data_IF_249246055284
#
_entry.id   IF_249246055284
#
_cell.length_a   1.000
_cell.length_b   1.000
_cell.length_c   1.000
_cell.angle_alpha   90.00
_cell.angle_beta   90.00
_cell.angle_gamma   90.00
#
_symmetry.space_group_name_H-M   'P 1'
#
loop_
_entity.id
_entity.type
_entity.pdbx_description
1 polymer ?
#
# COMPACT_ATOMS: atom_id res chain seq x y z
N UNK A 1 10.68 11.30 12.35
CA UNK A 1 9.85 11.12 10.72
C UNK A 1 10.70 10.00 10.31
N UNK A 2 10.00 8.80 10.06
CA UNK A 2 10.73 8.12 9.01
C UNK A 2 11.20 8.13 8.04
N UNK A 3 12.24 7.86 6.77
CA UNK A 3 12.81 8.15 5.97
C UNK A 3 11.50 7.88 5.00
N UNK A 4 10.99 7.03 4.93
CA UNK A 4 9.44 6.46 4.26
C UNK A 4 8.85 7.43 3.93
N UNK A 5 8.04 7.79 5.60
CA UNK A 5 7.15 8.98 5.19
C UNK A 5 7.74 9.99 4.97
N UNK A 6 9.30 10.51 4.78
CA UNK A 6 9.62 12.14 4.61
C UNK A 6 9.63 11.93 2.56
N UNK A 7 9.81 10.88 2.10
CA UNK A 7 9.54 10.62 1.11
C UNK A 7 8.08 10.47 0.11
N UNK A 8 7.46 10.07 0.81
CA UNK A 8 5.59 9.85 0.91
C UNK A 8 5.34 10.94 0.52
N UNK A 9 5.58 11.59 1.72
CA UNK A 9 5.22 13.14 1.74
C UNK A 9 5.60 14.15 0.79
N UNK A 10 6.69 14.01 0.47
CA UNK A 10 7.15 14.66 -0.39
C UNK A 10 6.59 14.16 -1.84
N UNK A 11 6.45 13.05 -2.47
CA UNK A 11 5.98 12.87 -3.53
C UNK A 11 4.23 13.11 -3.44
N UNK A 12 3.11 13.33 -2.42
CA UNK A 12 2.02 13.67 -2.53
C UNK A 12 2.06 15.35 -3.06
N UNK A 13 3.36 16.17 -1.69
CA UNK A 13 3.14 17.80 -1.79
C UNK A 13 3.43 17.94 -3.60
N UNK A 14 4.39 17.29 -4.03
CA UNK A 14 5.00 17.45 -5.50
C UNK A 14 4.03 16.76 -6.13
N UNK A 15 2.52 15.56 -6.34
CA UNK A 15 1.40 15.72 -7.20
C UNK A 15 0.54 16.97 -6.89
N UNK A 16 0.68 17.37 -5.81
CA UNK A 16 -0.29 18.16 -5.62
C UNK A 16 0.26 19.96 -6.20
N UNK A 17 1.17 20.31 -6.03
CA UNK A 17 1.81 21.40 -6.40
C UNK A 17 2.39 21.21 -8.36
N UNK A 18 2.49 20.33 -8.30
CA UNK A 18 3.55 20.00 -9.97
C UNK A 18 2.28 19.24 -10.82
N UNK A 19 1.15 18.60 -10.27
CA UNK A 19 0.74 17.80 -11.27
C UNK A 19 -0.38 17.97 -12.61
N UNK A 20 -0.36 17.88 -13.14
CA UNK A 20 -1.89 17.99 -13.99
C UNK A 20 -3.07 17.12 -14.04
N UNK A 21 -3.93 17.84 -13.95
CA UNK A 21 -5.46 17.15 -13.80
C UNK A 21 -5.90 16.28 -14.90
N UNK A 22 -5.74 15.36 -14.93
CA UNK A 22 -6.39 14.39 -16.43
C UNK A 22 -7.64 13.62 -15.90
N UNK A 23 -8.51 13.35 -17.29
CA UNK A 23 -9.73 12.74 -17.23
C UNK A 23 -8.98 11.59 -17.11
N UNK A 24 -9.27 10.78 -16.71
CA UNK A 24 -9.85 9.16 -17.27
C UNK A 24 -11.07 8.48 -17.09
N UNK A 25 -11.18 7.05 -17.42
CA UNK A 25 -12.14 6.33 -17.24
C UNK A 25 -12.89 6.33 -15.68
N UNK A 26 -12.59 6.40 -14.65
CA UNK A 26 -12.93 6.31 -13.34
C UNK A 26 -14.40 7.66 -13.16
N UNK A 27 -14.68 7.20 -12.30
CA UNK A 27 -15.90 8.50 -11.77
C UNK A 27 -14.89 9.94 -11.46
N UNK A 28 -13.67 9.80 -10.42
CA UNK A 28 -13.09 11.08 -10.50
C UNK A 28 -11.69 10.84 -11.35
N UNK A 29 -11.44 12.66 -11.41
CA UNK A 29 -10.36 12.73 -12.46
C UNK A 29 -9.28 12.38 -11.47
N UNK A 30 -7.93 12.74 -12.19
CA UNK A 30 -6.68 12.47 -11.65
C UNK A 30 -5.84 13.46 -11.31
N UNK A 31 -5.41 14.29 -10.46
CA UNK A 31 -3.60 15.16 -10.47
C UNK A 31 -3.03 14.18 -10.16
N UNK A 32 -1.80 14.23 -11.74
CA UNK A 32 -0.80 13.11 -11.95
C UNK A 32 0.57 13.73 -11.76
N UNK A 33 1.55 13.15 -12.23
CA UNK A 33 2.99 13.04 -12.48
C UNK A 33 3.39 12.41 -13.54
N UNK A 34 3.47 12.61 -14.46
CA UNK A 34 4.38 11.64 -15.52
C UNK A 34 5.02 10.26 -15.15
N UNK A 35 5.97 10.56 -14.29
CA UNK A 35 7.16 9.56 -13.60
C UNK A 35 7.26 9.90 -12.48
N UNK A 36 8.36 9.43 -11.76
CA UNK A 36 8.35 9.61 -10.23
C UNK A 36 9.43 7.89 -9.81
N UNK A 37 10.34 8.70 -9.22
CA UNK A 37 11.22 7.40 -8.44
C UNK A 37 12.10 7.47 -7.47
N UNK A 38 12.44 6.59 -6.56
CA UNK A 38 12.92 6.43 -5.06
C UNK A 38 13.21 5.56 -5.01
N UNK A 39 14.76 5.46 -3.94
CA UNK A 39 15.12 4.22 -3.20
C UNK A 39 15.01 4.78 -1.83
N UNK A 40 14.51 3.37 -1.36
CA UNK A 40 14.76 3.00 0.47
C UNK A 40 15.91 2.24 0.84
N UNK A 41 16.38 2.55 2.16
CA UNK A 41 17.33 1.41 2.42
C UNK A 41 16.50 0.54 3.71
N UNK A 42 16.30 -0.17 3.61
CA UNK A 42 15.45 -1.38 3.74
C UNK A 42 16.17 -1.75 5.07
N UNK A 43 17.57 -2.14 4.78
CA UNK A 43 18.42 -2.87 5.92
C UNK A 43 18.13 -1.66 7.27
N UNK A 44 18.34 -0.05 6.69
CA UNK A 44 18.37 0.71 8.60
C UNK A 44 16.60 1.08 8.46
N UNK A 45 15.58 1.01 7.87
CA UNK A 45 14.22 0.96 8.36
C UNK A 45 13.42 0.03 7.38
N UNK A 46 12.95 -0.72 8.00
CA UNK A 46 11.51 -1.36 7.25
C UNK A 46 10.47 -0.48 6.82
N UNK A 47 9.95 -0.13 5.63
CA UNK A 47 9.72 0.84 5.07
C UNK A 47 7.69 0.48 5.41
N UNK A 48 7.34 1.02 6.66
CA UNK A 48 6.06 1.43 6.61
C UNK A 48 5.59 2.84 6.84
N UNK A 49 4.34 3.24 6.31
CA UNK A 49 3.93 4.31 6.75
C UNK A 49 3.30 4.99 8.26
N UNK A 50 4.03 6.00 9.10
CA UNK A 50 3.51 5.88 10.35
C UNK A 50 2.60 7.53 10.36
N UNK A 51 2.57 8.42 9.52
CA UNK A 51 1.80 9.24 9.19
C UNK A 51 0.06 8.93 8.98
N UNK A 52 0.18 7.76 8.61
CA UNK A 52 -1.46 6.66 8.68
C UNK A 52 -1.27 5.38 9.14
N UNK A 53 -2.33 4.93 10.02
CA UNK A 53 -2.16 3.67 10.01
C UNK A 53 -2.27 2.67 8.62
N UNK A 54 -1.45 1.94 8.41
CA UNK A 54 -1.48 0.84 7.45
C UNK A 54 -1.50 -0.59 8.08
N UNK A 55 -2.16 -1.29 7.39
CA UNK A 55 -3.08 -2.15 7.98
C UNK A 55 -1.97 -4.13 7.27
N UNK A 56 -0.48 -3.85 8.25
CA UNK A 56 0.78 -4.39 7.52
C UNK A 56 0.09 -5.56 7.32
N UNK A 57 -0.78 -6.61 8.12
CA UNK A 57 -1.57 -8.16 7.71
C UNK A 57 -1.91 -8.08 6.24
N UNK A 58 -2.60 -6.94 6.05
CA UNK A 58 -3.39 -7.16 4.75
C UNK A 58 -3.00 -7.26 4.20
N UNK A 59 -1.58 -6.30 3.39
CA UNK A 59 -0.56 -6.07 2.84
C UNK A 59 0.13 -7.33 2.69
N UNK A 60 0.29 -7.97 3.63
CA UNK A 60 1.35 -8.95 3.80
C UNK A 60 0.47 -10.17 3.15
N UNK A 61 -0.50 -10.25 3.12
CA UNK A 61 -1.93 -11.26 3.16
C UNK A 61 -2.30 -11.63 1.30
N UNK A 62 -1.98 -10.61 1.11
CA UNK A 62 -2.18 -9.84 -0.49
C UNK A 62 -0.90 -10.35 -1.37
N UNK A 63 0.71 -10.09 -0.65
CA UNK A 63 1.42 -10.39 -1.01
C UNK A 63 1.54 -11.78 -1.30
N UNK A 64 1.23 -12.47 -0.14
CA UNK A 64 1.42 -14.16 -0.03
C UNK A 64 0.33 -14.81 -1.26
N UNK A 65 -0.39 -13.95 -1.37
CA UNK A 65 -1.83 -14.67 -2.52
C UNK A 65 -1.26 -14.60 -3.45
N UNK A 66 -0.50 -13.22 -4.23
CA UNK A 66 -0.15 -12.83 -5.56
C UNK A 66 1.49 -14.37 -5.69
N UNK A 67 1.84 -14.04 -4.57
CA UNK A 67 3.34 -14.87 -5.00
C UNK A 67 3.88 -16.25 -4.34
N UNK A 68 3.26 -16.70 -3.44
CA UNK A 68 3.49 -17.64 -2.67
C UNK A 68 2.07 -18.70 -2.82
N UNK A 69 0.88 -18.38 -2.27
CA UNK A 69 -0.21 -19.24 -3.28
C UNK A 69 -0.30 -19.60 -4.68
N UNK A 70 -0.06 -18.36 -5.10
CA UNK A 70 0.08 -18.14 -6.50
C UNK A 70 -1.72 -18.43 -7.10
N UNK A 71 -2.70 -17.43 -6.30
CA UNK A 71 -3.51 -17.39 -6.69
C UNK A 71 -4.69 -16.40 -7.08
N UNK A 72 -5.35 -15.67 -7.96
CA UNK A 72 -6.13 -14.71 -8.26
C UNK A 72 -7.80 -15.27 -7.59
N UNK A 73 -7.96 -15.98 -6.77
CA UNK A 73 -9.13 -15.89 -6.06
C UNK A 73 -9.52 -15.49 -4.71
N UNK A 74 -10.42 -14.70 -5.52
CA UNK A 74 -10.71 -13.60 -4.27
C UNK A 74 -11.03 -13.91 -2.31
N UNK A 75 -11.78 -15.22 -2.70
CA UNK A 75 -12.64 -16.01 -1.71
C UNK A 75 -11.67 -16.14 -0.37
N UNK A 76 -10.21 -16.88 -1.19
CA UNK A 76 -9.25 -16.96 -0.23
C UNK A 76 -8.89 -15.59 0.73
N UNK A 77 -8.63 -14.19 0.28
CA UNK A 77 -8.34 -13.40 1.15
C UNK A 77 -9.97 -13.26 1.59
N UNK A 78 -11.21 -13.21 1.48
CA UNK A 78 -12.23 -12.90 2.45
C UNK A 78 -12.24 -13.78 3.52
N UNK A 79 -11.71 -15.31 3.50
CA UNK A 79 -11.56 -15.95 4.09
C UNK A 79 -11.00 -15.46 5.21
N UNK A 80 -9.95 -14.73 5.22
CA UNK A 80 -8.42 -13.78 5.66
C UNK A 80 -9.07 -12.98 6.29
N UNK A 81 -10.21 -11.86 6.03
CA UNK A 81 -10.56 -11.20 6.51
C UNK A 81 -10.18 -9.87 5.57
N UNK A 82 -9.68 -10.13 4.34
CA UNK A 82 -9.05 -9.24 3.31
C UNK A 82 -9.68 -8.71 2.22
N UNK A 83 -10.17 -7.50 2.12
CA UNK A 83 -11.40 -7.20 1.64
C UNK A 83 -11.07 -5.89 0.81
N UNK A 84 -9.66 -5.84 0.19
CA UNK A 84 -8.69 -4.70 -0.71
C UNK A 84 -9.30 -5.33 -1.85
N UNK A 85 -9.95 -6.55 -2.23
CA UNK A 85 -10.14 -7.06 -3.88
C UNK A 85 -11.36 -7.10 -4.00
N UNK A 86 -12.09 -7.23 -3.11
CA UNK A 86 -13.56 -6.97 -3.13
C UNK A 86 -14.27 -6.39 -4.34
N UNK A 87 -14.09 -5.50 -4.77
CA UNK A 87 -14.33 -4.29 -5.69
C UNK A 87 -13.67 -4.72 -7.01
N UNK A 88 -13.14 -5.71 -7.06
CA UNK A 88 -12.80 -6.70 -8.25
C UNK A 88 -13.03 -7.62 -8.52
N UNK A 89 -14.18 -8.12 -7.92
CA UNK A 89 -14.02 -9.50 -7.78
C UNK A 89 -15.69 -10.03 -8.82
N UNK A 90 -15.35 -10.66 -9.60
CA UNK A 90 -15.98 -11.38 -10.74
C UNK A 90 -17.08 -12.06 -10.04
N UNK A 91 -18.28 -12.15 -10.51
CA UNK A 91 -19.49 -12.53 -9.64
C UNK A 91 -19.91 -13.83 -10.28
N UNK A 92 -21.06 -14.51 -10.03
CA UNK A 92 -21.52 -15.73 -9.89
C UNK A 92 -21.65 -16.12 -11.72
N UNK A 93 -22.17 -14.99 -12.16
CA UNK A 93 -22.84 -14.66 -13.72
C UNK A 93 -21.04 -14.23 -14.43
N UNK A 94 -20.21 -14.51 -14.00
CA UNK A 94 -18.82 -13.92 -14.97
C UNK A 94 -18.86 -12.49 -15.17
N UNK A 95 -19.51 -11.92 -14.59
CA UNK A 95 -19.44 -9.95 -14.78
C UNK A 95 -18.63 -9.59 -13.74
N UNK A 96 -17.94 -8.55 -13.99
CA UNK A 96 -17.13 -7.85 -13.58
C UNK A 96 -18.05 -6.02 -13.32
N UNK A 97 -18.61 -5.54 -12.54
CA UNK A 97 -19.60 -4.42 -12.66
C UNK A 97 -18.86 -3.43 -12.01
N UNK A 98 -18.88 -1.77 -12.19
CA UNK A 98 -18.38 -0.78 -11.51
C UNK A 98 -19.01 0.42 -12.50
N UNK A 99 -19.12 1.22 -11.47
CA UNK A 99 -19.62 3.01 -11.92
C UNK A 99 -18.57 3.62 -12.81
N UNK A 100 -17.97 3.47 -13.88
CA UNK A 100 -17.26 4.43 -14.77
C UNK A 100 -18.23 5.86 -15.58
N UNK A 101 -16.99 6.52 -15.89
CA UNK A 101 -17.37 7.48 -17.06
C UNK A 101 -17.43 6.80 -18.57
N UNK A 102 -18.75 7.37 -19.37
CA UNK A 102 -19.22 6.55 -20.20
C UNK A 102 -19.14 7.45 -21.04
N UNK A 103 -18.82 7.50 -22.63
CA UNK A 103 -19.56 8.52 -23.79
C UNK A 103 -20.41 8.07 -24.09
N UNK A 104 -21.85 9.17 -23.74
CA UNK A 104 -22.68 9.04 -25.05
C UNK A 104 -22.67 8.98 -26.47
N UNK A 105 -23.86 9.02 -26.92
CA UNK A 105 -23.96 9.17 -28.74
C UNK A 105 -23.63 10.82 -29.30
N UNK A 106 -23.95 11.82 -28.13
CA UNK A 106 -23.89 13.02 -28.72
C UNK A 106 -22.65 13.53 -28.10
N UNK A 107 -21.41 12.83 -27.51
CA UNK A 107 -19.93 13.31 -27.13
C UNK A 107 -19.76 13.10 -26.38
N UNK A 108 -20.94 13.95 -24.98
CA UNK A 108 -21.07 13.84 -23.94
C UNK A 108 -20.55 12.73 -23.06
N UNK A 109 -20.21 13.38 -22.05
CA UNK A 109 -19.54 11.91 -20.61
C UNK A 109 -20.79 11.96 -19.43
N UNK A 110 -20.97 10.69 -19.12
CA UNK A 110 -22.09 10.87 -18.40
C UNK A 110 -21.70 9.57 -17.79
N UNK A 111 -22.24 9.45 -15.86
CA UNK A 111 -21.35 8.26 -15.22
C UNK A 111 -22.86 7.14 -15.24
N UNK A 112 -22.36 6.17 -15.76
CA UNK A 112 -22.95 4.64 -15.65
C UNK A 112 -22.55 3.43 -15.44
N UNK A 113 -23.10 2.24 -15.34
CA UNK A 113 -22.83 1.26 -15.27
C UNK A 113 -22.22 0.49 -16.32
N UNK A 114 -21.09 -0.29 -16.18
CA UNK A 114 -20.35 -0.53 -16.72
C UNK A 114 -20.17 -2.45 -16.59
N UNK A 115 -20.78 -3.07 -17.69
CA UNK A 115 -20.84 -4.46 -17.21
C UNK A 115 -19.76 -5.31 -18.17
N UNK A 116 -18.85 -5.82 -17.05
CA UNK A 116 -17.89 -6.82 -18.32
C UNK A 116 -17.84 -7.94 -18.15
N UNK A 117 -18.38 -8.77 -19.14
CA UNK A 117 -18.38 -10.10 -19.22
C UNK A 117 -16.62 -11.11 -19.42
N UNK A 118 -16.33 -11.43 -18.49
CA UNK A 118 -15.07 -12.41 -17.89
C UNK A 118 -15.32 -13.73 -18.68
N UNK A 119 -16.45 -14.27 -18.23
CA UNK A 119 -16.73 -15.93 -18.25
C UNK A 119 -16.89 -16.20 -16.90
N UNK A 120 -17.77 -17.60 -16.74
CA UNK A 120 -18.95 -17.89 -15.58
C UNK A 120 -17.38 -19.00 -14.95
N UNK A 121 -16.25 -19.03 -15.63
CA UNK A 121 -14.82 -20.25 -14.79
C UNK A 121 -13.98 -19.45 -13.97
N UNK A 122 -14.28 -17.94 -14.51
CA UNK A 122 -13.43 -16.41 -13.42
C UNK A 122 -14.42 -16.21 -12.80
N UNK A 123 -15.19 -17.17 -12.13
CA UNK A 123 -16.20 -16.46 -11.20
C UNK A 123 -15.54 -16.38 -9.59
N UNK A 124 -15.48 -15.43 -8.71
CA UNK A 124 -14.86 -15.19 -7.60
C UNK A 124 -13.59 -15.22 -7.50
N UNK A 125 -12.64 -15.09 -8.98
CA UNK A 125 -11.66 -14.47 -9.02
C UNK A 125 -11.45 -12.65 -9.66
N UNK A 126 -10.19 -12.76 -10.09
CA UNK A 126 -10.01 -11.26 -10.57
C UNK A 126 -9.56 -11.64 -12.26
N UNK A 127 -10.21 -12.87 -12.43
CA UNK A 127 -9.57 -13.13 -13.94
C UNK A 127 -7.93 -13.60 -14.57
N UNK A 128 -7.53 -13.08 -15.09
CA UNK A 128 -6.14 -13.51 -15.72
C UNK A 128 -4.80 -12.65 -14.54
N UNK A 129 -5.11 -12.29 -14.09
CA UNK A 129 -4.03 -10.93 -13.54
C UNK A 129 -3.82 -11.50 -12.25
N UNK A 130 -1.92 -10.90 -11.77
CA UNK A 130 -1.24 -10.96 -10.79
C UNK A 130 -1.15 -12.86 -10.53
N UNK A 131 -1.57 -13.33 -9.36
CA UNK A 131 -1.64 -14.44 -9.17
C UNK A 131 -1.48 -15.97 -9.98
N UNK A 132 -2.72 -15.59 -10.62
CA UNK A 132 -2.86 -16.40 -12.11
C UNK A 132 -1.66 -16.09 -13.21
N UNK A 133 -1.04 -15.23 -13.17
CA UNK A 133 0.17 -15.11 -14.20
C UNK A 133 1.48 -16.00 -13.30
N UNK A 134 1.52 -15.99 -12.30
CA UNK A 134 2.78 -15.93 -11.43
C UNK A 134 2.73 -17.57 -11.12
N UNK A 135 1.19 -18.21 -11.26
CA UNK A 135 1.31 -19.85 -10.91
C UNK A 135 1.60 -19.98 -12.43
N UNK A 136 1.26 -19.98 -13.51
CA UNK A 136 1.24 -20.14 -14.90
C UNK A 136 2.33 -20.14 -15.57
N UNK A 137 3.24 -19.27 -15.38
CA UNK A 137 4.54 -18.72 -16.12
C UNK A 137 5.92 -19.01 -15.21
N UNK A 138 5.36 -19.87 -13.58
CA UNK A 138 6.49 -20.43 -12.77
C UNK A 138 7.46 -18.77 -12.77
N UNK A 139 7.06 -17.66 -12.60
CA UNK A 139 7.93 -16.55 -12.93
C UNK A 139 8.77 -16.40 -10.86
N UNK A 140 7.95 -17.16 -9.77
CA UNK A 140 8.78 -17.10 -8.57
C UNK A 140 9.77 -18.29 -8.64
N UNK A 141 9.12 -19.55 -8.92
CA UNK A 141 10.56 -20.42 -9.13
C UNK A 141 11.82 -20.35 -9.61
N UNK A 142 11.45 -19.38 -10.89
CA UNK A 142 12.72 -19.11 -11.42
C UNK A 142 13.37 -17.83 -10.88
N UNK A 143 12.65 -16.92 -10.43
CA UNK A 143 12.83 -16.31 -9.12
C UNK A 143 14.08 -16.50 -8.26
N UNK A 144 13.33 -17.49 -7.34
CA UNK A 144 13.82 -18.10 -6.18
C UNK A 144 15.20 -19.10 -6.84
N UNK A 145 15.52 -19.88 -7.90
CA UNK A 145 16.47 -20.60 -7.88
C UNK A 145 17.57 -19.71 -8.82
N UNK A 146 16.91 -18.68 -9.45
CA UNK A 146 18.54 -17.63 -9.53
C UNK A 146 19.32 -17.14 -8.16
N UNK A 147 18.36 -16.41 -7.11
CA UNK A 147 18.58 -15.88 -5.95
C UNK A 147 19.52 -17.21 -5.31
N UNK A 148 19.11 -18.16 -5.14
CA UNK A 148 19.90 -19.21 -5.01
C UNK A 148 21.22 -20.33 -5.37
N UNK A 149 20.92 -20.19 -6.96
CA UNK A 149 22.20 -20.64 -7.32
C UNK A 149 22.93 -19.81 -8.49
N UNK A 150 22.49 -18.92 -8.79
CA UNK A 150 22.92 -18.02 -10.04
C UNK A 150 22.77 -16.52 -9.52
N UNK A 151 23.42 -16.23 -8.07
CA UNK A 151 23.25 -15.16 -7.69
C UNK A 151 23.81 -13.56 -8.57
N UNK A 152 24.90 -13.92 -9.59
CA UNK A 152 25.95 -13.22 -10.34
C UNK A 152 24.79 -13.11 -11.89
N UNK A 153 23.89 -13.87 -11.78
CA UNK A 153 22.88 -13.66 -13.07
C UNK A 153 22.44 -12.12 -13.37
N UNK A 154 22.07 -11.32 -14.02
CA UNK A 154 21.67 -10.10 -14.59
C UNK A 154 20.01 -10.07 -15.10
N UNK A 155 19.69 -11.46 -15.35
CA UNK A 155 18.23 -11.24 -15.68
C UNK A 155 17.16 -11.86 -14.96
N UNK A 156 17.72 -11.63 -13.38
CA UNK A 156 16.64 -12.33 -12.33
C UNK A 156 15.70 -11.26 -12.40
N UNK A 157 14.76 -11.15 -13.33
CA UNK A 157 13.65 -10.26 -13.74
C UNK A 157 11.99 -10.89 -13.61
N UNK A 158 11.14 -11.06 -12.32
CA UNK A 158 9.81 -11.40 -12.73
C UNK A 158 9.13 -10.12 -13.19
N UNK A 159 8.40 -10.78 -14.08
CA UNK A 159 7.39 -10.32 -14.72
C UNK A 159 6.15 -10.55 -14.74
N UNK A 160 4.65 -9.74 -14.78
CA UNK A 160 3.90 -10.25 -14.59
C UNK A 160 2.71 -9.62 -15.65
N UNK A 161 3.43 -8.87 -16.67
CA UNK A 161 2.68 -7.98 -17.72
C UNK A 161 3.06 -9.12 -19.05
N UNK A 162 1.80 -9.77 -19.53
CA UNK A 162 1.67 -10.84 -20.47
C UNK A 162 0.73 -9.87 -21.58
N UNK A 163 1.36 -10.25 -22.54
CA UNK A 163 0.12 -9.14 -23.50
C UNK A 163 -1.30 -9.99 -23.55
N UNK A 164 -1.12 -11.62 -24.43
CA UNK A 164 -2.10 -12.07 -23.88
C UNK A 164 -3.04 -12.53 -22.92
N UNK A 165 -3.04 -12.10 -21.82
CA UNK A 165 -3.82 -11.76 -20.51
C UNK A 165 -4.63 -10.71 -20.35
N UNK A 166 -3.86 -9.18 -21.01
CA UNK A 166 -4.26 -8.53 -20.65
C UNK A 166 -5.85 -7.62 -20.38
N UNK A 167 -6.44 -8.40 -21.68
CA UNK A 167 -7.87 -8.33 -21.09
C UNK A 167 -8.86 -8.98 -20.84
N UNK A 168 -8.07 -10.25 -19.92
CA UNK A 168 -8.87 -11.47 -19.75
C UNK A 168 -8.62 -11.21 -17.58
N UNK A 169 -8.16 -10.19 -17.31
CA UNK A 169 -8.24 -9.62 -15.85
C UNK A 169 -8.86 -8.35 -15.49
N UNK A 170 -9.31 -8.10 -14.47
CA UNK A 170 -10.34 -6.93 -14.17
C UNK A 170 -9.68 -5.96 -14.48
N UNK A 171 -8.55 -6.16 -13.47
CA UNK A 171 -7.28 -5.32 -13.77
C UNK A 171 -6.21 -5.48 -14.32
N UNK A 172 -5.78 -4.57 -15.45
CA UNK A 172 -4.35 -5.08 -16.08
C UNK A 172 -3.13 -4.52 -14.76
N UNK A 173 -2.22 -5.39 -14.37
CA UNK A 173 -1.10 -5.28 -13.25
C UNK A 173 -0.29 -4.00 -13.44
N UNK A 174 -0.79 -3.28 -12.16
CA UNK A 174 -0.12 -2.09 -11.59
C UNK A 174 1.56 -1.60 -11.36
N UNK A 175 2.03 -2.77 -10.32
CA UNK A 175 2.94 -3.20 -10.33
C UNK A 175 2.82 -4.13 -11.60
N UNK A 176 4.01 -4.40 -12.60
CA UNK A 176 3.87 -5.36 -13.23
C UNK A 176 5.63 -6.38 -13.95
N UNK A 177 6.36 -5.92 -12.84
CA UNK A 177 8.16 -6.56 -12.78
C UNK A 177 8.73 -5.80 -11.55
N UNK A 178 9.37 -6.55 -11.27
CA UNK A 178 10.56 -6.32 -9.87
C UNK A 178 11.93 -7.21 -10.85
N UNK A 179 12.55 -6.78 -10.70
CA UNK A 179 13.99 -7.37 -10.91
C UNK A 179 14.88 -7.32 -8.98
N UNK A 180 16.15 -8.46 -9.06
CA UNK A 180 16.80 -8.54 -8.06
C UNK A 180 18.27 -8.76 -8.37
N UNK A 181 18.98 -7.81 -7.39
CA UNK A 181 20.34 -7.84 -7.78
C UNK A 181 20.82 -8.12 -6.70
N UNK A 182 21.92 -9.05 -6.29
CA UNK A 182 22.76 -9.81 -5.19
C UNK A 182 23.95 -9.64 -5.66
N UNK A 183 24.95 -8.04 -5.03
CA UNK A 183 25.71 -7.62 -4.82
C UNK A 183 26.92 -7.76 -3.29
N UNK A 184 27.75 -8.51 -3.47
CA UNK A 184 28.77 -8.75 -2.44
C UNK A 184 27.65 -9.40 -1.24
N UNK A 185 26.68 -10.21 -1.65
CA UNK A 185 25.90 -10.93 -0.39
C UNK A 185 24.65 -9.95 0.02
N UNK A 186 24.26 -8.81 -0.61
CA UNK A 186 23.40 -7.71 -0.06
C UNK A 186 22.65 -8.03 -1.12
N UNK A 187 21.47 -8.30 -1.08
CA UNK A 187 20.12 -8.28 -2.24
C UNK A 187 19.74 -6.77 -2.27
N UNK A 188 19.54 -6.22 -3.39
CA UNK A 188 18.63 -5.06 -3.43
C UNK A 188 17.37 -5.51 -4.76
N UNK A 189 16.63 -4.78 -4.98
CA UNK A 189 15.56 -5.09 -5.65
C UNK A 189 15.21 -3.75 -5.99
N UNK A 190 14.46 -3.77 -7.62
CA UNK A 190 13.98 -2.46 -8.77
C UNK A 190 12.39 -3.45 -8.57
N UNK A 191 11.61 -2.32 -8.06
CA UNK A 191 10.22 -2.15 -8.54
C UNK A 191 9.35 -1.70 -9.89
N UNK A 192 9.08 -1.95 -11.02
CA UNK A 192 8.58 -1.25 -11.81
C UNK A 192 6.96 -0.99 -12.21
N UNK A 193 6.08 0.39 -12.08
CA UNK A 193 4.73 0.56 -11.69
C UNK A 193 4.72 1.42 -12.54
N UNK A 194 3.65 0.70 -13.47
CA UNK A 194 2.80 1.19 -14.72
C UNK A 194 1.83 2.62 -14.40
N UNK A 195 0.85 2.32 -13.30
CA UNK A 195 0.17 3.78 -12.88
C UNK A 195 -0.01 2.83 -11.25
N UNK A 196 0.29 4.32 -10.43
CA UNK A 196 -0.23 4.32 -9.19
C UNK A 196 -0.77 5.38 -8.48
N UNK A 197 -2.03 5.08 -7.70
CA UNK A 197 -2.97 5.45 -6.64
C UNK A 197 -1.80 5.49 -5.75
N UNK A 198 -1.14 6.99 -5.40
CA UNK A 198 -0.25 7.36 -4.53
C UNK A 198 -1.34 7.15 -2.84
N UNK A 199 -2.03 7.61 -2.36
CA UNK A 199 -2.71 7.61 -1.40
C UNK A 199 -2.94 5.82 -0.77
N UNK A 200 -3.77 5.04 -1.55
CA UNK A 200 -3.81 3.63 -1.08
C UNK A 200 -2.65 2.82 -1.43
N UNK A 201 -2.75 2.57 -2.96
CA UNK A 201 -2.01 1.33 -3.30
C UNK A 201 0.17 1.94 -3.03
N UNK A 202 0.18 2.86 -3.40
CA UNK A 202 1.78 3.13 -2.71
C UNK A 202 2.33 2.64 -1.85
N UNK A 203 1.37 3.30 -0.92
CA UNK A 203 1.77 2.55 0.83
C UNK A 203 2.00 0.66 1.39
N UNK A 204 0.67 0.40 0.55
CA UNK A 204 0.74 -1.50 0.40
C UNK A 204 2.23 -1.86 -0.38
N UNK A 205 1.97 -1.11 -1.77
CA UNK A 205 3.36 -2.06 -2.25
C UNK A 205 4.46 -1.80 -1.94
N UNK A 206 4.96 -0.40 -1.08
CA UNK A 206 6.04 -0.70 -0.69
C UNK A 206 6.53 -1.57 0.56
N UNK A 207 5.31 -1.52 1.17
CA UNK A 207 5.59 -2.44 2.70
C UNK A 207 5.57 -3.93 2.26
N UNK A 208 4.69 -4.57 0.71
CA UNK A 208 4.78 -5.47 0.23
C UNK A 208 5.83 -5.90 -0.34
N UNK A 209 6.54 -5.22 -0.81
CA UNK A 209 7.73 -5.51 -1.65
C UNK A 209 9.19 -5.52 -0.62
N UNK A 210 9.16 -4.93 0.29
CA UNK A 210 10.07 -4.67 1.48
C UNK A 210 9.75 -6.15 1.96
N UNK A 211 9.16 -6.63 2.34
CA UNK A 211 8.50 -8.02 2.83
C UNK A 211 9.04 -9.25 1.61
N UNK A 212 8.77 -9.11 0.75
CA UNK A 212 8.94 -9.91 -0.16
C UNK A 212 10.84 -9.90 -0.72
N UNK A 213 11.29 -8.66 -0.75
CA UNK A 213 12.45 -8.76 -0.77
C UNK A 213 13.50 -9.43 0.61
N UNK A 214 12.84 -9.60 2.11
CA UNK A 214 13.11 -9.78 2.81
C UNK A 214 13.20 -11.32 3.08
N UNK A 215 12.35 -12.27 2.58
CA UNK A 215 11.97 -12.83 2.15
C UNK A 215 12.45 -13.81 1.13
N UNK A 216 12.84 -13.48 0.39
CA UNK A 216 14.18 -13.69 -0.44
C UNK A 216 15.52 -13.50 -0.17
N UNK A 217 15.56 -12.82 0.54
CA UNK A 217 16.96 -12.74 1.49
C UNK A 217 17.02 -13.79 1.99
N UNK A 218 16.26 -13.83 3.14
CA UNK A 218 16.05 -15.06 3.98
C UNK A 218 16.47 -16.26 3.14
N UNK A 219 15.61 -17.03 2.04
CA UNK A 219 15.75 -18.01 1.31
C UNK A 219 17.22 -17.73 0.71
N UNK A 220 17.49 -16.99 0.13
CA UNK A 220 19.45 -16.78 -0.59
C UNK A 220 20.22 -16.64 0.40
N UNK A 221 20.05 -16.31 1.63
CA UNK A 221 21.28 -16.12 2.90
C UNK A 221 21.85 -14.98 2.62
N UNK A 222 20.98 -13.93 2.33
CA UNK A 222 21.59 -12.54 1.72
C UNK A 222 21.24 -11.56 3.01
N UNK A 223 22.14 -10.60 3.04
CA UNK A 223 21.60 -9.41 3.65
C UNK A 223 20.66 -8.56 2.96
N UNK A 224 19.86 -7.71 3.40
CA UNK A 224 19.00 -7.25 2.54
C UNK A 224 19.55 -5.32 2.61
N UNK A 225 19.25 -4.89 1.12
CA UNK A 225 20.18 -3.95 0.85
C UNK A 225 18.73 -2.42 0.74
N UNK A 226 18.84 -1.91 -0.75
CA UNK A 226 17.79 -1.26 -1.41
C UNK A 226 17.28 -1.36 -2.06
N UNK A 227 15.50 -1.00 -1.93
CA UNK A 227 14.02 -1.13 -2.16
C UNK A 227 14.17 0.50 -3.37
N UNK A 228 14.08 -0.10 -4.72
CA UNK A 228 13.80 0.82 -5.35
C UNK A 228 12.45 0.61 -6.30
N UNK A 229 11.90 2.04 -6.36
CA UNK A 229 10.60 1.73 -7.10
C UNK A 229 10.45 3.15 -8.48
N UNK A 230 10.29 2.37 -9.37
CA UNK A 230 9.90 3.09 -10.29
C UNK A 230 8.64 3.67 -11.17
N UNK A 231 8.01 4.39 -10.81
CA UNK A 231 6.72 5.06 -11.01
C UNK A 231 6.21 5.61 -12.50
N UNK A 232 5.43 5.35 -13.34
CA UNK A 232 4.58 5.97 -14.41
C UNK A 232 3.65 6.68 -13.90
N UNK A 233 2.90 7.72 -13.91
CA UNK A 233 1.75 7.86 -13.80
C UNK A 233 1.31 7.61 -11.93
N UNK A 234 2.19 8.19 -11.57
CA UNK A 234 1.88 8.70 -9.53
C UNK A 234 0.64 10.17 -9.87
N UNK A 235 0.39 9.24 -8.86
CA UNK A 235 -1.24 10.21 -8.96
C UNK A 235 -1.90 10.11 -7.84
N UNK A 236 -2.87 11.01 -7.55
CA UNK A 236 -4.29 11.36 -6.37
C UNK A 236 -5.35 11.05 -6.72
N UNK A 237 -6.08 10.75 -6.96
CA UNK A 237 -7.64 11.29 -7.08
C UNK A 237 -8.03 12.70 -6.38
N UNK A 238 -9.26 13.04 -7.36
CA UNK A 238 -9.79 14.71 -6.64
C UNK A 238 -10.07 14.37 -5.26
N UNK A 239 -11.24 13.28 -5.13
CA UNK A 239 -11.61 12.96 -3.84
C UNK A 239 -11.13 12.29 -2.95
N UNK A 240 -9.76 12.23 -3.26
CA UNK A 240 -8.43 12.02 -1.85
C UNK A 240 -7.74 13.43 -1.46
N UNK A 241 -8.10 14.20 -2.23
CA UNK A 241 -7.27 15.59 -2.37
C UNK A 241 -7.00 16.09 -0.19
N UNK A 242 -8.72 16.19 -0.03
CA UNK A 242 -8.96 16.72 1.33
C UNK A 242 -8.05 15.46 2.49
N UNK A 243 -8.11 14.68 2.32
CA UNK A 243 -7.10 13.65 3.29
C UNK A 243 -5.69 13.39 2.85
N UNK A 244 -5.39 13.75 1.56
CA UNK A 244 -4.07 13.99 1.25
C UNK A 244 -3.64 15.12 1.80
N UNK A 245 -4.27 16.32 2.19
CA UNK A 245 -3.62 17.37 2.83
C UNK A 245 -3.55 17.71 4.34
N UNK A 246 -4.96 16.45 4.70
CA UNK A 246 -4.39 16.52 5.94
C UNK A 246 -3.11 15.51 6.40
N UNK A 247 -2.99 14.68 5.61
CA UNK A 247 -1.65 13.47 6.34
C UNK A 247 -0.57 14.49 5.65
N UNK A 248 -0.57 15.16 5.05
CA UNK A 248 0.80 16.30 4.68
C UNK A 248 0.77 17.26 6.03
N UNK A 249 -0.47 17.91 6.52
CA UNK A 249 -0.44 18.13 7.68
C UNK A 249 -0.19 17.75 9.14
N UNK A 250 -0.18 16.58 9.10
CA UNK A 250 -0.02 15.37 10.10
C UNK A 250 1.73 15.64 10.27
N UNK A 251 2.10 15.58 8.94
CA UNK A 251 3.38 15.65 8.91
C UNK A 251 3.98 16.64 9.05
N UNK A 252 3.73 17.73 8.60
CA UNK A 252 4.10 19.32 9.60
C UNK A 252 4.35 19.57 10.98
N UNK A 253 3.38 18.99 11.61
CA UNK A 253 3.30 18.88 13.14
C UNK A 253 4.22 17.40 13.39
N UNK A 254 4.29 16.89 12.71
CA UNK A 254 5.58 15.66 13.28
C UNK A 254 6.83 16.70 13.16
N UNK A 255 7.38 17.16 11.93
CA UNK A 255 8.47 17.81 12.11
C UNK A 255 8.55 19.32 12.78
N UNK A 256 7.52 19.70 13.27
CA UNK A 256 8.21 20.53 14.71
C UNK A 256 7.87 20.38 15.88
N UNK A 257 7.73 19.00 16.48
CA UNK A 257 8.03 18.37 17.63
C UNK A 257 9.19 17.46 16.81
N UNK A 258 9.71 16.88 16.13
CA UNK A 258 10.65 15.94 16.13
C UNK A 258 12.09 16.73 16.19
N UNK A 259 12.50 16.73 17.59
CA UNK A 259 13.89 17.58 17.48
C UNK A 259 13.43 18.25 19.43
N UNK A 260 11.99 17.97 19.98
CA UNK A 260 11.77 18.37 20.95
C UNK A 260 12.44 17.20 21.86
N UNK A 261 13.27 18.20 23.36
CA UNK A 261 14.44 17.38 24.05
C UNK A 261 13.77 17.39 25.63
N UNK A 262 12.44 18.23 25.56
CA UNK A 262 12.08 18.31 26.87
C UNK A 262 10.65 17.66 27.08
N UNK A 263 10.71 16.41 27.50
CA UNK A 263 9.97 15.11 27.79
C UNK A 263 8.97 16.13 29.00
N UNK A 264 9.32 16.88 29.68
CA UNK A 264 8.18 17.12 30.84
C UNK A 264 7.38 18.33 30.24
N UNK A 265 7.96 18.93 29.32
CA UNK A 265 6.87 19.99 28.54
C UNK A 265 6.11 19.13 27.66
N UNK A 266 6.52 18.22 26.73
CA UNK A 266 5.77 17.47 25.84
C UNK A 266 4.61 16.62 26.97
N UNK A 267 4.87 16.09 28.33
CA UNK A 267 4.28 15.06 28.43
C UNK A 267 3.08 16.23 29.67
N UNK A 268 3.42 17.28 30.04
CA UNK A 268 2.34 18.53 30.18
C UNK A 268 1.42 18.84 28.65
N UNK A 269 1.89 19.29 27.51
CA UNK A 269 1.00 19.63 26.59
C UNK A 269 0.22 18.26 25.98
N UNK A 270 0.66 17.09 25.89
CA UNK A 270 -0.20 15.68 26.13
C UNK A 270 -1.17 16.02 26.99
N UNK A 271 -0.85 15.83 28.26
CA UNK A 271 -2.16 16.02 29.00
C UNK A 271 -3.04 17.16 29.03
N UNK A 272 -2.59 18.41 28.55
CA UNK A 272 -3.66 19.86 28.66
C UNK A 272 -3.87 18.89 26.68
N UNK A 273 -3.89 18.85 25.64
CA UNK A 273 -4.62 17.91 24.68
C UNK A 273 -5.10 16.88 24.89
N UNK A 274 -5.21 16.38 25.78
CA UNK A 274 -5.82 14.91 25.83
C UNK A 274 -6.63 15.56 27.07
N UNK A 275 -7.53 16.65 28.01
CA UNK A 275 -7.92 16.59 28.33
C UNK A 275 -9.34 17.57 27.58
N UNK A 276 -8.82 18.63 26.52
CA UNK A 276 -9.27 19.23 25.31
C UNK A 276 -10.14 18.29 24.18
N UNK A 277 -8.92 17.57 24.32
CA UNK A 277 -9.79 15.91 23.15
C UNK A 277 -11.19 15.49 23.43
N UNK A 278 -10.91 15.08 25.14
CA UNK A 278 -12.19 14.92 25.42
C UNK A 278 -12.63 15.45 25.74
N UNK A 279 -13.01 16.64 26.07
CA UNK A 279 -14.29 17.83 26.01
C UNK A 279 -15.11 17.58 24.87
N UNK A 280 -14.24 17.67 23.58
CA UNK A 280 -14.47 17.56 22.11
C UNK A 280 -15.67 16.33 22.13
N UNK A 281 -14.95 15.64 21.78
CA UNK A 281 -15.15 14.02 21.75
C UNK A 281 -16.16 13.86 22.71
N UNK A 282 -16.52 14.44 24.17
CA UNK A 282 -18.21 14.10 24.84
C UNK A 282 -19.09 14.49 23.90
N UNK A 283 -19.00 15.70 23.15
CA UNK A 283 -19.44 16.60 22.49
C UNK A 283 -20.31 16.00 21.12
N UNK A 284 -19.33 15.37 20.35
CA UNK A 284 -19.85 14.42 19.17
C UNK A 284 -20.66 13.89 19.09
N UNK A 285 -21.44 13.89 18.21
CA UNK A 285 -22.70 13.21 18.10
C UNK A 285 -22.37 11.37 17.93
N UNK A 286 -23.09 10.56 18.10
CA UNK A 286 -22.49 8.98 18.21
C UNK A 286 -22.19 8.45 16.66
N UNK A 287 -22.60 9.28 15.57
CA UNK A 287 -22.31 8.94 14.31
C UNK A 287 -21.04 9.70 14.11
N UNK A 288 -20.68 11.16 14.66
CA UNK A 288 -19.23 11.44 14.02
C UNK A 288 -18.25 10.10 14.99
N UNK A 289 -18.31 9.56 16.44
CA UNK A 289 -17.88 8.85 17.19
C UNK A 289 -17.59 7.85 16.01
N UNK A 290 -18.22 7.34 15.92
CA UNK A 290 -18.54 5.49 14.55
C UNK A 290 -17.46 6.55 13.65
N UNK A 291 -17.33 7.36 12.67
CA UNK A 291 -16.76 7.71 11.88
C UNK A 291 -15.60 8.28 12.02
N UNK A 292 -15.09 8.74 13.09
CA UNK A 292 -13.91 8.59 13.59
C UNK A 292 -13.19 7.27 14.31
N UNK A 293 -13.86 6.23 14.18
CA UNK A 293 -13.09 5.04 14.59
C UNK A 293 -13.16 4.59 13.05
N UNK A 294 -13.74 4.78 11.80
CA UNK A 294 -13.12 4.46 10.64
C UNK A 294 -11.93 5.50 9.95
N UNK A 295 -11.79 6.80 10.46
CA UNK A 295 -10.38 7.40 10.49
C UNK A 295 -11.43 8.61 9.72
N UNK A 296 -12.51 8.70 9.29
CA UNK A 296 -13.00 9.84 9.12
C UNK A 296 -13.23 10.87 9.81
N UNK A 297 -12.03 12.35 10.19
CA UNK A 297 -12.07 12.74 11.39
C UNK A 297 -12.79 13.96 11.11
N UNK A 298 -13.95 14.28 11.94
CA UNK A 298 -14.60 15.94 12.09
C UNK A 298 -13.45 16.96 12.37
N UNK A 299 -14.05 17.99 11.54
CA UNK A 299 -13.19 18.86 11.33
C UNK A 299 -12.90 19.85 12.89
N UNK A 300 -14.17 19.79 13.79
CA UNK A 300 -14.01 20.38 15.26
C UNK A 300 -12.78 19.55 16.22
N UNK A 301 -12.50 18.26 15.89
CA UNK A 301 -11.82 17.95 16.60
C UNK A 301 -10.09 17.61 16.21
N UNK A 302 -10.10 17.74 14.73
CA UNK A 302 -9.40 17.01 14.07
C UNK A 302 -7.50 17.95 14.58
N UNK A 303 -7.77 19.13 14.41
CA UNK A 303 -6.32 19.66 14.93
C UNK A 303 -5.91 19.20 16.46
N UNK A 304 -6.95 19.32 17.18
CA UNK A 304 -6.87 18.56 18.47
C UNK A 304 -6.06 16.99 18.84
N UNK A 305 -6.52 16.10 17.76
CA UNK A 305 -6.29 15.00 17.85
C UNK A 305 -5.13 14.50 17.11
N UNK A 306 -4.90 15.52 16.01
CA UNK A 306 -3.31 15.48 15.11
C UNK A 306 -2.41 16.13 16.16
N UNK A 307 -2.49 16.81 16.56
CA UNK A 307 -1.04 17.33 17.77
C UNK A 307 -1.51 16.73 19.22
N UNK A 308 -2.55 16.24 19.67
CA UNK A 308 -1.87 14.94 20.86
C UNK A 308 -1.34 13.53 20.13
N UNK A 309 -1.80 13.10 18.91
CA UNK A 309 -1.25 12.05 18.22
C UNK A 309 0.27 12.33 17.79
N UNK A 310 0.70 13.58 17.81
CA UNK A 310 1.78 13.74 17.23
C UNK A 310 2.89 13.70 18.27
N UNK A 311 2.41 14.24 19.59
CA UNK A 311 3.22 14.60 20.58
C UNK A 311 3.44 13.08 21.00
N UNK A 312 2.16 12.47 21.41
CA UNK A 312 2.56 10.54 21.76
C UNK A 312 3.32 9.46 20.50
N UNK A 313 3.66 10.14 19.87
CA UNK A 313 4.55 9.71 18.85
C UNK A 313 6.12 10.23 18.77
N UNK A 314 6.03 11.85 19.30
CA UNK A 314 7.48 12.67 19.50
C UNK A 314 7.86 11.93 20.83
N UNK A 315 7.38 11.44 22.12
CA UNK A 315 7.30 11.05 23.32
C UNK A 315 7.62 9.71 22.65
N UNK A 316 7.62 8.82 22.13
CA UNK A 316 7.80 7.65 21.95
C UNK A 316 8.22 6.80 20.31
N UNK A 317 8.92 7.58 19.78
CA UNK A 317 8.96 7.55 18.16
C UNK A 317 9.24 5.69 18.18
N UNK A 318 8.32 5.51 16.87
CA UNK A 318 8.61 4.06 16.32
C UNK A 318 9.75 4.26 15.83
N UNK A 319 10.08 2.55 16.08
CA UNK A 319 11.46 2.12 15.27
C UNK A 319 11.11 0.46 14.51
N UNK A 320 9.97 0.91 13.49
CA UNK A 320 9.28 -0.40 13.28
C UNK A 320 10.76 -1.82 12.44
N UNK A 321 10.37 -2.64 12.81
CA UNK A 321 11.06 -4.01 12.34
C UNK A 321 10.32 -5.19 11.76
N UNK A 322 10.78 -5.58 10.98
CA UNK A 322 10.13 -6.74 10.18
C UNK A 322 10.53 -8.19 10.97
N UNK A 323 9.48 -8.46 11.53
CA UNK A 323 10.13 -9.86 12.37
C UNK A 323 9.82 -10.66 11.04
N UNK A 324 10.49 -11.80 10.59
CA UNK A 324 10.08 -12.89 9.96
C UNK A 324 10.68 -14.19 10.88
N UNK A 325 10.01 -15.07 10.92
CA UNK A 325 10.29 -16.10 12.03
C UNK A 325 11.64 -16.95 11.11
N UNK A 326 12.70 -17.12 11.94
CA UNK A 326 13.81 -17.73 11.53
C UNK A 326 13.86 -19.13 11.14
N UNK A 327 13.13 -20.02 11.81
CA UNK A 327 13.13 -21.56 11.39
C UNK A 327 12.35 -21.32 10.13
N UNK A 328 11.53 -20.60 9.39
CA UNK A 328 11.50 -20.81 8.15
C UNK A 328 12.17 -20.34 6.95
N UNK A 329 12.92 -20.92 6.46
CA UNK A 329 13.74 -20.42 5.28
C UNK A 329 13.60 -21.23 4.09
N UNK A 330 12.31 -22.05 3.78
CA UNK A 330 11.74 -22.14 3.00
C UNK A 330 10.21 -20.84 2.01
N UNK A 331 10.46 -20.17 0.97
CA UNK A 331 9.63 -19.38 0.63
C UNK A 331 8.04 -19.49 0.43
N UNK A 332 8.08 -21.07 0.50
CA UNK A 332 6.31 -21.81 0.23
C UNK A 332 5.87 -22.13 1.75
N UNK A 333 6.85 -22.00 2.56
CA UNK A 333 6.71 -22.46 3.87
C UNK A 333 6.17 -21.16 5.12
N UNK A 334 6.47 -19.95 4.62
CA UNK A 334 5.30 -18.95 5.68
C UNK A 334 4.33 -19.08 5.79
N UNK A 335 4.05 -19.19 7.18
CA UNK A 335 2.30 -19.16 7.32
C UNK A 335 1.47 -17.78 6.28
N UNK A 336 0.50 -18.67 5.67
CA UNK A 336 -0.30 -17.32 5.12
C UNK A 336 -1.77 -17.82 5.16
N UNK A 337 -1.97 -17.94 6.66
CA UNK A 337 -3.27 -18.08 7.37
C UNK A 337 -3.87 -16.64 7.94
N UNK A 338 -4.70 -16.48 8.23
CA UNK A 338 -5.47 -15.13 8.86
C UNK A 338 -4.55 -14.35 9.93
N UNK A 339 -3.92 -15.34 10.79
CA UNK A 339 -3.02 -14.62 11.71
C UNK A 339 -1.63 -14.02 10.93
N UNK A 340 -1.24 -14.68 9.79
CA UNK A 340 -0.13 -14.17 9.05
C UNK A 340 1.23 -14.44 10.12
N UNK A 341 1.27 -15.46 11.04
CA UNK A 341 2.15 -15.30 12.40
C UNK A 341 3.40 -15.54 11.98
N UNK A 342 4.29 -15.84 10.28
CA UNK A 342 5.99 -15.53 10.43
C UNK A 342 6.39 -14.38 10.28
N UNK A 343 5.61 -13.47 9.66
CA UNK A 343 5.81 -12.04 9.23
C UNK A 343 4.80 -11.06 10.06
N UNK A 344 5.33 -10.25 10.53
CA UNK A 344 4.48 -9.21 11.32
C UNK A 344 6.12 -8.07 11.41
N UNK A 345 5.20 -6.93 11.71
CA UNK A 345 5.92 -5.08 12.13
C UNK A 345 6.07 -5.03 13.39
N UNK A 346 6.96 -5.49 14.41
CA UNK A 346 7.11 -5.10 15.61
C UNK A 346 7.66 -3.47 15.68
N UNK A 347 7.43 -2.82 17.04
CA UNK A 347 7.45 -1.52 17.33
C UNK A 347 6.93 -0.25 16.10
N UNK A 348 6.09 -0.78 16.05
CA UNK A 348 4.59 -0.10 14.97
C UNK A 348 4.02 1.17 15.54
N UNK A 349 4.11 2.09 15.66
CA UNK A 349 3.16 3.07 16.35
C UNK A 349 2.78 4.12 14.62
N UNK A 350 1.59 4.76 14.90
CA UNK A 350 1.02 5.70 13.52
C UNK A 350 0.58 6.67 14.36
N UNK A 351 0.31 7.83 13.08
CA UNK A 351 -0.88 9.06 14.18
C UNK A 351 -2.35 8.74 13.62
N UNK A 352 -2.25 7.25 13.46
CA UNK A 352 -4.00 6.98 13.45
C UNK A 352 -4.52 6.96 12.16
N UNK A 353 -6.17 6.44 11.76
CA UNK A 353 -6.49 6.29 10.70
C UNK A 353 -6.65 7.67 9.81
N UNK A 354 -6.56 7.34 8.77
CA UNK A 354 -7.29 8.40 7.72
C UNK A 354 -8.02 7.29 6.66
N UNK A 355 -9.57 7.68 6.65
CA UNK A 355 -9.89 7.01 5.66
C UNK A 355 -9.42 8.03 4.45
N UNK A 356 -9.47 7.06 3.20
CA UNK A 356 -9.33 7.72 1.44
C UNK A 356 -9.97 6.28 0.93
N UNK A 357 -10.85 7.44 0.32
CA UNK A 357 -11.96 6.57 -0.80
C UNK A 357 -11.19 6.19 -1.89
N UNK A 358 -11.79 4.87 -2.45
CA UNK A 358 -11.22 4.16 -3.67
C UNK A 358 -12.16 4.86 -4.57
N UNK A 359 -11.47 5.11 -5.62
CA UNK A 359 -11.97 5.29 -7.38
C UNK A 359 -11.74 4.06 -7.92
N UNK A 360 -12.98 3.83 -8.34
CA UNK A 360 -13.22 2.68 -9.92
C UNK A 360 -13.08 3.23 -11.21
#
# INVERSE_FOLDING_TARGET
>A
MLNWDKEYLKLCRKILEEGTVVENRTVNNTIKLPSYSFTLNVKEEFPILTTKKLFSRQAFLELLWIYQVQSNDVNWLQDRKVSIWDEWKIDDKGYWNAEQKVKNPDGTTSIGEVHKYFGEEYKGTIGEAYGFITNKYHGVDRVLDKIINHKEDRDNVLSIWYNNHLDKGVLRPCVWSHEVDITNGVLNMWVHQRSCDVPLGLPFNVTQFALLMNMYARVANCEVGTLSFSIKDAHIYENQVKQIKEQIERGKFLSIYEGYKNTDWLEGQLERYTIEYNKIYDTLSEEEKSNLKKGITPDVIREVMTIKNVILYTLNPPKPELYLNPDVTDFYKFNNDEECKDAKVLNYKDLGRLYIPVSK
#
